data_IF_327451155360
#
_entry.id   IF_327451155360
#
_cell.length_a   1.000
_cell.length_b   1.000
_cell.length_c   1.000
_cell.angle_alpha   90.00
_cell.angle_beta   90.00
_cell.angle_gamma   90.00
#
_symmetry.space_group_name_H-M   'P 1'
#
loop_
_entity.id
_entity.type
_entity.pdbx_description
1 polymer ?
#
# COMPACT_ATOMS: atom_id res chain seq x y z
N UNK A 1 -6.92 17.64 -1.11
CA UNK A 1 -4.82 16.96 -0.60
C UNK A 1 -4.87 16.91 -2.25
N UNK A 2 -3.59 17.86 -2.56
CA UNK A 2 -3.19 18.32 -3.47
C UNK A 2 -2.14 17.29 -4.37
N UNK A 3 -2.23 16.39 -5.13
CA UNK A 3 -1.31 15.82 -5.71
C UNK A 3 -0.32 16.18 -6.58
N UNK A 4 -0.45 17.60 -6.63
CA UNK A 4 0.32 18.65 -7.66
C UNK A 4 2.03 18.06 -7.67
N UNK A 5 2.16 18.49 -6.18
CA UNK A 5 3.94 18.22 -5.57
C UNK A 5 4.63 16.64 -6.06
N UNK A 6 3.57 15.74 -6.13
CA UNK A 6 4.12 14.29 -6.78
C UNK A 6 4.42 14.48 -8.23
N UNK A 7 3.26 15.34 -8.74
CA UNK A 7 3.05 15.35 -10.43
C UNK A 7 4.22 15.99 -11.01
N UNK A 8 4.85 16.98 -9.90
CA UNK A 8 6.08 17.88 -10.67
C UNK A 8 7.45 17.06 -10.38
N UNK A 9 7.39 15.67 -9.37
CA UNK A 9 8.52 15.02 -9.22
C UNK A 9 8.66 14.47 -10.67
N UNK A 10 10.33 13.68 -10.91
CA UNK A 10 10.96 13.00 -12.48
C UNK A 10 9.78 12.32 -12.41
N UNK A 11 9.32 11.26 -13.71
CA UNK A 11 8.78 10.59 -13.45
C UNK A 11 9.30 9.21 -13.26
N UNK A 12 10.82 8.72 -13.01
CA UNK A 12 11.45 7.94 -12.09
C UNK A 12 11.15 7.51 -11.18
N UNK A 13 10.89 9.15 -10.51
CA UNK A 13 10.73 8.93 -9.08
C UNK A 13 9.31 8.62 -8.80
N UNK A 14 8.56 9.13 -9.49
CA UNK A 14 6.72 8.68 -9.58
C UNK A 14 6.59 7.20 -9.93
N UNK A 15 7.13 6.57 -10.74
CA UNK A 15 7.52 5.47 -10.83
C UNK A 15 7.86 4.89 -9.61
N UNK A 16 8.81 5.10 -9.24
CA UNK A 16 9.58 4.57 -7.81
C UNK A 16 8.65 4.39 -6.83
N UNK A 17 8.18 5.76 -6.55
CA UNK A 17 7.12 5.48 -5.22
C UNK A 17 5.63 4.76 -5.58
N UNK A 18 5.05 4.71 -6.82
CA UNK A 18 3.94 3.83 -7.50
C UNK A 18 4.17 2.57 -7.12
N UNK A 19 5.87 2.06 -7.27
CA UNK A 19 6.32 0.94 -7.30
C UNK A 19 6.64 0.37 -6.16
N UNK A 20 6.99 1.05 -5.36
CA UNK A 20 7.03 0.68 -3.68
C UNK A 20 5.66 0.97 -3.34
N UNK A 21 4.84 1.83 -3.56
CA UNK A 21 3.48 1.39 -2.96
C UNK A 21 2.49 -0.14 -3.17
N UNK A 22 3.22 -0.41 -4.52
CA UNK A 22 2.38 -1.73 -5.08
C UNK A 22 3.18 -3.30 -4.25
N UNK A 23 4.36 -2.70 -3.92
CA UNK A 23 5.26 -3.45 -3.35
C UNK A 23 4.41 -4.06 -2.03
N UNK A 24 4.48 -2.88 -1.03
CA UNK A 24 4.30 -2.82 0.53
C UNK A 24 2.72 -3.14 0.17
N UNK A 25 1.82 -3.19 -0.68
CA UNK A 25 0.46 -3.72 -0.79
C UNK A 25 0.88 -4.66 -1.09
N UNK A 26 1.33 -5.43 -1.92
CA UNK A 26 1.72 -7.02 -1.90
C UNK A 26 1.95 -7.77 -0.56
N UNK A 27 3.44 -6.71 -0.11
CA UNK A 27 3.98 -7.46 1.19
C UNK A 27 2.83 -7.71 2.21
N UNK A 28 2.05 -6.71 2.03
CA UNK A 28 0.97 -6.70 3.31
C UNK A 28 0.06 -7.51 3.20
N UNK A 29 -0.47 -8.21 1.82
CA UNK A 29 -1.63 -9.16 1.32
C UNK A 29 -0.93 -10.43 1.89
N UNK A 30 0.08 -10.81 1.79
CA UNK A 30 0.94 -11.84 1.66
C UNK A 30 1.54 -12.03 3.32
N UNK A 31 1.96 -11.13 4.09
CA UNK A 31 1.78 -10.62 5.86
C UNK A 31 0.47 -11.72 6.24
N UNK A 32 -0.67 -10.56 5.66
CA UNK A 32 -1.95 -11.00 5.96
C UNK A 32 -2.81 -12.69 5.95
N UNK A 33 -2.34 -12.51 4.44
CA UNK A 33 -2.65 -14.56 4.01
C UNK A 33 -2.20 -15.38 4.57
N UNK A 34 -0.42 -14.96 5.61
CA UNK A 34 0.24 -16.08 6.07
C UNK A 34 -0.40 -16.26 7.40
N UNK A 35 -0.59 -15.02 7.96
CA UNK A 35 -0.79 -15.08 9.70
C UNK A 35 -2.61 -15.37 9.38
N UNK A 36 -3.76 -15.23 8.47
CA UNK A 36 -4.73 -16.20 8.40
C UNK A 36 -4.38 -17.33 7.89
N UNK A 37 -3.25 -18.40 7.97
CA UNK A 37 -3.03 -19.63 7.51
C UNK A 37 -2.37 -20.19 8.85
N UNK A 38 -1.35 -19.71 9.46
CA UNK A 38 -0.82 -19.62 10.46
C UNK A 38 -1.86 -19.40 11.64
N UNK A 39 -2.97 -18.92 12.07
CA UNK A 39 -4.01 -18.57 13.20
C UNK A 39 -3.26 -17.69 13.86
N UNK A 40 -2.09 -17.02 13.88
CA UNK A 40 -0.92 -16.42 14.70
C UNK A 40 -1.47 -15.05 15.15
N UNK A 41 -2.44 -14.52 14.00
CA UNK A 41 -2.28 -13.17 14.66
C UNK A 41 -3.86 -12.84 15.39
N UNK A 42 -3.90 -11.54 16.34
CA UNK A 42 -4.68 -11.12 16.29
C UNK A 42 -5.39 -10.49 15.91
N UNK A 43 -7.25 -10.41 16.00
CA UNK A 43 -7.69 -9.66 15.31
C UNK A 43 -7.67 -8.26 14.93
N UNK A 44 -6.57 -7.85 15.80
CA UNK A 44 -6.92 -5.91 15.96
C UNK A 44 -5.79 -6.18 14.72
N UNK A 45 -4.67 -6.94 15.39
CA UNK A 45 -3.02 -6.85 14.20
C UNK A 45 -3.90 -7.24 12.47
N UNK A 46 -4.43 -7.77 12.29
CA UNK A 46 -5.56 -8.14 11.30
C UNK A 46 -5.75 -6.92 10.67
N UNK A 47 -6.80 -6.37 11.43
CA UNK A 47 -7.20 -5.23 11.12
C UNK A 47 -6.22 -3.79 11.14
N UNK A 48 -5.62 -3.77 11.51
CA UNK A 48 -4.53 -2.98 11.46
C UNK A 48 -3.46 -3.10 10.28
N UNK A 49 -2.87 -4.50 9.77
CA UNK A 49 -2.24 -4.87 8.61
C UNK A 49 -3.93 -4.18 7.17
N UNK A 50 -4.96 -4.98 7.54
CA UNK A 50 -5.65 -4.42 6.47
C UNK A 50 -6.19 -2.94 6.72
N UNK A 51 -6.29 -2.23 7.20
CA UNK A 51 -5.59 -0.58 7.49
C UNK A 51 -4.89 0.24 6.53
N UNK A 52 -3.41 -0.83 7.06
CA UNK A 52 -2.49 0.11 6.20
C UNK A 52 -2.32 -0.39 4.81
N UNK A 53 -2.86 -1.71 4.22
CA UNK A 53 -3.10 -2.38 2.96
C UNK A 53 -3.95 -1.75 2.59
N UNK A 54 -4.75 -0.89 2.95
CA UNK A 54 -6.12 -0.28 1.78
C UNK A 54 -5.73 1.40 2.17
N UNK A 55 -4.91 2.11 2.92
CA UNK A 55 -4.13 3.27 3.06
C UNK A 55 -3.00 3.33 1.51
N UNK A 56 -1.95 2.13 1.85
CA UNK A 56 -1.39 1.88 0.52
C UNK A 56 -1.93 2.03 -0.86
N UNK A 57 -2.92 1.02 -1.19
CA UNK A 57 -3.86 1.54 -2.06
C UNK A 57 -4.74 2.18 -2.80
N UNK A 58 -5.06 3.56 -1.26
CA UNK A 58 -5.71 4.79 -1.51
C UNK A 58 -4.79 5.64 -2.26
N UNK A 59 -3.71 5.45 -1.69
CA UNK A 59 -2.47 6.27 -2.15
C UNK A 59 -1.95 5.97 -3.50
N UNK A 60 -2.03 4.55 -4.11
CA UNK A 60 -1.70 4.48 -5.44
C UNK A 60 -2.51 4.59 -6.05
N UNK A 61 -3.94 4.85 -6.08
CA UNK A 61 -4.71 5.11 -6.64
C UNK A 61 -5.33 6.52 -6.59
N UNK A 62 -4.56 7.76 -6.03
CA UNK A 62 -4.99 8.90 -5.59
C UNK A 62 -3.80 9.51 -6.72
N UNK A 63 -2.42 8.90 -6.45
CA UNK A 63 -0.54 9.83 -7.29
C UNK A 63 -0.88 8.74 -8.74
N UNK A 64 -1.40 7.70 -8.83
CA UNK A 64 -1.66 7.19 -10.45
C UNK A 64 -3.27 7.00 -10.78
N UNK A 65 -4.05 8.47 -10.98
CA UNK A 65 -5.48 8.04 -11.35
C UNK A 65 -5.69 7.26 -13.25
N UNK A 66 -6.30 6.01 -12.93
CA UNK A 66 -6.70 5.40 -14.24
C UNK A 66 -6.70 6.70 -15.40
#
# INVERSE_FOLDING_TARGET
MDTTSFQRLPQSIQQMVLDGLDNEVQAGLERLDNAKKDGTLAPEQTAALEGDIRRAAELRNRFSPA
#
